data_IF_878259137174
#
_entry.id   IF_878259137174
#
_cell.length_a   1.000
_cell.length_b   1.000
_cell.length_c   1.000
_cell.angle_alpha   90.00
_cell.angle_beta   90.00
_cell.angle_gamma   90.00
#
_symmetry.space_group_name_H-M   'P 1'
#
loop_
_entity.id
_entity.type
_entity.pdbx_description
1 polymer ?
#
# COMPACT_ATOMS: atom_id res chain seq x y z
N UNK A 1 1.13 17.61 12.76
CA UNK A 1 1.49 16.96 11.53
C UNK A 1 0.87 16.99 10.53
N UNK A 2 0.96 18.08 9.65
CA UNK A 2 -0.10 18.18 8.74
C UNK A 2 0.08 17.33 7.66
N UNK A 3 -0.76 16.37 7.52
CA UNK A 3 -0.91 15.35 6.45
C UNK A 3 -1.19 15.31 4.87
N UNK A 4 -1.86 16.76 4.67
CA UNK A 4 -2.97 17.27 3.74
C UNK A 4 -2.16 17.50 2.57
N UNK A 5 -0.61 16.13 1.97
CA UNK A 5 -0.08 16.85 0.76
C UNK A 5 0.22 15.41 -0.18
N UNK A 6 -0.65 14.31 0.07
CA UNK A 6 0.01 13.11 -1.01
C UNK A 6 -1.69 12.91 -1.60
N UNK A 7 -1.25 12.43 -3.01
CA UNK A 7 -2.97 12.09 -3.58
C UNK A 7 -3.47 10.64 -3.23
N UNK A 8 -4.11 10.29 -3.28
CA UNK A 8 -4.82 9.03 -2.79
C UNK A 8 -4.09 8.25 -3.63
N UNK A 9 -4.45 8.65 -4.56
CA UNK A 9 -3.26 7.64 -5.93
C UNK A 9 -1.84 7.32 -5.73
N UNK A 10 -0.86 7.58 -5.25
CA UNK A 10 0.46 7.60 -4.80
C UNK A 10 0.81 6.94 -3.88
N UNK A 11 -0.56 6.59 -2.88
CA UNK A 11 -0.53 5.68 -1.45
C UNK A 11 -1.10 4.23 -2.31
N UNK A 12 -1.97 4.62 -3.13
CA UNK A 12 -2.60 3.36 -3.37
C UNK A 12 -2.43 2.36 -4.11
N UNK A 13 -1.75 2.73 -5.31
CA UNK A 13 -0.85 1.59 -6.75
C UNK A 13 0.86 1.19 -6.44
N UNK A 14 1.44 1.98 -5.55
CA UNK A 14 2.50 1.23 -5.65
C UNK A 14 3.44 2.17 -4.25
N UNK A 15 2.50 2.71 -3.26
CA UNK A 15 3.78 3.21 -2.38
C UNK A 15 4.12 2.83 -1.46
N UNK A 16 4.48 1.59 -1.14
CA UNK A 16 5.44 0.63 0.03
C UNK A 16 5.79 -0.93 -0.79
N UNK A 17 5.88 -1.46 -1.61
CA UNK A 17 6.76 -1.86 -2.43
C UNK A 17 8.27 -1.70 -2.66
N UNK A 18 9.11 -2.73 -2.10
CA UNK A 18 10.50 -2.43 -1.94
C UNK A 18 11.32 -3.86 -2.60
N UNK A 19 12.37 -3.47 -3.27
CA UNK A 19 13.47 -4.55 -3.67
C UNK A 19 14.30 -4.51 -2.88
N UNK A 20 15.24 -6.03 -2.00
CA UNK A 20 15.99 -5.34 -1.33
C UNK A 20 16.71 -6.79 -1.46
N UNK A 21 18.06 -6.59 -2.08
CA UNK A 21 19.13 -7.15 -2.13
C UNK A 21 19.69 -7.84 -1.26
N UNK A 22 20.11 -9.41 -1.45
CA UNK A 22 20.47 -10.39 -0.27
C UNK A 22 19.83 -10.16 1.35
N UNK A 23 18.43 -10.78 1.06
CA UNK A 23 17.24 -10.26 2.36
C UNK A 23 18.06 -11.30 3.04
N UNK A 24 18.31 -12.47 3.69
CA UNK A 24 19.23 -13.14 4.18
C UNK A 24 20.05 -12.84 5.17
N UNK A 25 20.63 -11.45 4.60
CA UNK A 25 21.60 -10.51 5.92
C UNK A 25 21.02 -10.25 6.70
N UNK A 26 19.51 -9.72 6.68
CA UNK A 26 18.79 -8.87 7.62
C UNK A 26 17.83 -9.96 8.34
N UNK A 27 18.18 -11.43 7.94
CA UNK A 27 17.21 -12.42 8.70
C UNK A 27 15.88 -12.65 7.98
N UNK A 28 15.45 -11.82 7.00
CA UNK A 28 14.00 -11.72 6.91
C UNK A 28 13.28 -13.19 6.29
N UNK A 29 12.46 -13.19 6.03
CA UNK A 29 11.46 -14.32 5.36
C UNK A 29 11.74 -13.93 4.11
N UNK A 30 12.32 -15.25 3.32
CA UNK A 30 11.43 -15.65 2.28
C UNK A 30 10.83 -15.11 1.49
N UNK A 31 10.78 -14.34 0.49
CA UNK A 31 9.55 -13.64 -0.24
C UNK A 31 9.98 -13.66 -1.80
N UNK A 32 9.11 -13.33 -2.65
CA UNK A 32 8.86 -12.84 -4.06
C UNK A 32 10.40 -12.64 -4.64
N UNK A 33 11.13 -13.93 -5.31
CA UNK A 33 12.42 -12.60 -6.29
C UNK A 33 12.32 -12.14 -7.11
N UNK A 34 12.77 -10.65 -7.01
CA UNK A 34 12.96 -9.99 -7.74
C UNK A 34 13.36 -10.26 -9.21
N UNK A 35 12.84 -10.15 -10.15
CA UNK A 35 12.79 -10.57 -11.64
C UNK A 35 13.68 -9.86 -12.40
N UNK A 36 13.94 -8.61 -11.80
CA UNK A 36 15.33 -7.47 -12.78
C UNK A 36 16.61 -7.89 -12.20
N UNK A 37 16.79 -7.74 -10.30
CA UNK A 37 17.43 -7.89 -9.32
C UNK A 37 17.96 -8.90 -9.13
N UNK A 38 19.37 -9.73 -9.32
CA UNK A 38 19.69 -11.13 -9.38
C UNK A 38 20.02 -11.09 -7.65
N UNK A 39 19.49 -12.26 -6.88
CA UNK A 39 19.39 -12.46 -5.27
C UNK A 39 19.06 -11.49 -5.00
N UNK A 40 17.93 -10.39 -5.27
CA UNK A 40 16.98 -9.44 -4.68
C UNK A 40 15.82 -10.14 -4.44
N UNK A 41 14.78 -9.98 -3.34
CA UNK A 41 13.36 -9.72 -2.90
C UNK A 41 12.57 -8.84 -2.62
N UNK A 42 11.25 -9.11 -3.17
CA UNK A 42 10.57 -8.24 -3.14
C UNK A 42 9.28 -8.24 -1.87
N UNK A 43 9.40 -7.05 -1.28
CA UNK A 43 8.33 -6.64 0.00
C UNK A 43 7.77 -5.77 -0.01
N UNK A 44 6.62 -6.24 0.62
CA UNK A 44 5.39 -4.78 1.31
C UNK A 44 5.31 -4.30 2.01
N UNK A 45 5.57 -2.60 2.40
CA UNK A 45 5.76 -2.50 3.61
C UNK A 45 4.18 -2.18 4.05
N UNK A 46 3.79 -3.03 5.36
CA UNK A 46 2.68 -2.80 6.23
C UNK A 46 2.03 -1.68 5.95
N UNK A 47 1.99 -0.65 6.38
CA UNK A 47 1.43 0.39 6.37
C UNK A 47 0.76 0.75 5.17
N UNK A 48 1.59 0.36 3.82
CA UNK A 48 1.31 0.85 2.39
C UNK A 48 -0.21 -0.13 2.11
N UNK A 49 0.31 -1.41 2.79
CA UNK A 49 -0.43 -3.00 2.45
C UNK A 49 -1.89 -2.37 3.07
N UNK A 50 -2.23 -1.74 4.43
CA UNK A 50 -3.12 -2.00 5.09
C UNK A 50 -4.35 -0.41 4.55
N UNK A 51 -3.53 0.69 3.88
CA UNK A 51 -3.65 1.57 3.28
C UNK A 51 -4.96 1.41 2.04
N UNK A 52 -3.72 0.26 1.32
CA UNK A 52 -4.71 -0.76 0.29
C UNK A 52 -5.87 -1.41 0.45
N UNK A 53 -5.55 -1.96 0.97
CA UNK A 53 -6.99 -2.80 2.17
C UNK A 53 -8.11 -1.58 2.21
N UNK A 54 -7.26 -0.81 2.99
CA UNK A 54 -8.42 0.26 3.46
C UNK A 54 -9.36 0.38 2.44
N UNK A 55 -8.84 0.65 1.28
CA UNK A 55 -9.42 2.17 0.36
C UNK A 55 -10.04 0.92 -0.62
N UNK A 56 -9.44 -0.28 -1.06
CA UNK A 56 -10.29 -1.25 -1.19
C UNK A 56 -12.00 -2.38 -0.63
N UNK A 57 -11.84 -2.09 0.73
CA UNK A 57 -12.50 -1.73 1.08
C UNK A 57 -14.01 -0.80 1.05
N UNK A 58 -13.15 0.54 1.03
CA UNK A 58 -13.99 1.82 0.57
C UNK A 58 -14.73 1.72 -0.60
N UNK A 59 -13.46 1.31 -1.27
CA UNK A 59 -14.38 1.07 -3.16
C UNK A 59 -15.82 -0.06 -3.14
N UNK A 60 -15.54 -1.41 -2.58
CA UNK A 60 -16.57 -2.15 -2.65
C UNK A 60 -17.79 -1.93 -1.75
N UNK A 61 -17.18 -1.17 -0.89
CA UNK A 61 -18.80 -0.77 -0.24
C UNK A 61 -19.35 0.35 -0.84
N UNK A 62 -18.29 1.36 -1.64
CA UNK A 62 -19.21 2.22 -2.80
C UNK A 62 -19.76 1.56 -3.64
N UNK A 63 -19.50 0.16 -4.27
CA UNK A 63 -19.81 -0.38 -5.27
C UNK A 63 -21.07 -1.46 -5.13
N UNK A 64 -21.06 -1.89 -3.78
CA UNK A 64 -22.35 -2.62 -3.46
C UNK A 64 -23.59 -1.96 -2.89
N UNK A 65 -23.20 -0.40 -2.19
CA UNK A 65 -24.11 0.72 -2.31
C UNK A 65 -24.85 1.28 -3.33
N UNK A 66 -23.98 1.19 -4.97
CA UNK A 66 -24.39 1.62 -5.98
C UNK A 66 -23.95 3.10 -5.80
N UNK A 67 -22.91 3.54 -4.95
CA UNK A 67 -22.22 4.84 -5.43
C UNK A 67 -21.04 4.77 -6.51
N UNK A 68 -20.59 3.29 -6.40
CA UNK A 68 -19.36 3.67 -7.58
C UNK A 68 -20.00 2.51 -8.79
N UNK A 69 -20.77 3.13 -9.47
CA UNK A 69 -21.11 2.18 -10.51
C UNK A 69 -21.42 3.67 -11.75
N UNK A 70 -20.38 3.29 -12.85
CA UNK A 70 -20.56 3.86 -14.44
C UNK A 70 -21.73 3.11 -15.23
N UNK A 71 -22.55 2.50 -14.60
CA UNK A 71 -23.74 1.82 -15.35
C UNK A 71 -24.74 1.69 -13.96
N UNK A 72 -26.23 1.67 -14.49
CA UNK A 72 -27.45 1.02 -13.88
C UNK A 72 -28.05 2.37 -12.36
N UNK A 73 -29.20 3.12 -13.22
CA UNK A 73 -29.78 4.44 -12.90
C UNK A 73 -30.83 3.48 -11.54
N UNK A 74 -31.16 5.21 -11.00
CA UNK A 74 -32.31 5.14 -10.48
C UNK A 74 -32.62 4.34 -9.12
N UNK A 75 -31.87 4.61 -8.07
CA UNK A 75 -31.40 4.55 -6.84
C UNK A 75 -31.84 5.67 -5.96
N UNK A 76 -33.23 5.55 -5.16
CA UNK A 76 -32.67 7.19 -4.23
C UNK A 76 -32.11 7.26 -3.27
N UNK A 77 -30.51 8.00 -3.96
CA UNK A 77 -29.67 8.57 -2.89
C UNK A 77 -29.73 9.00 -1.74
N UNK A 78 -29.42 8.30 -0.53
CA UNK A 78 -28.94 8.94 0.50
C UNK A 78 -27.40 8.74 0.45
N UNK A 79 -26.90 9.83 0.26
CA UNK A 79 -25.54 9.81 -0.11
C UNK A 79 -24.54 9.29 0.88
N UNK A 80 -24.10 7.97 0.87
CA UNK A 80 -23.34 7.34 1.93
C UNK A 80 -22.12 7.70 2.17
N UNK A 81 -21.36 8.34 0.68
CA UNK A 81 -20.41 8.56 0.38
C UNK A 81 -20.30 10.28 0.35
N UNK A 82 -21.02 11.13 0.43
CA UNK A 82 -21.42 12.06 0.56
C UNK A 82 -19.64 13.09 1.45
N UNK A 83 -19.09 14.09 1.16
CA UNK A 83 -17.93 14.70 1.96
C UNK A 83 -18.79 14.49 3.30
N UNK A 84 -19.94 15.03 3.79
CA UNK A 84 -20.37 14.73 5.16
C UNK A 84 -20.97 13.61 5.37
N UNK A 85 -20.54 12.48 4.70
CA UNK A 85 -21.29 11.27 5.42
C UNK A 85 -20.58 10.55 6.33
N UNK A 86 -21.21 10.16 7.51
CA UNK A 86 -20.47 8.83 8.59
C UNK A 86 -19.56 8.58 7.82
N UNK A 87 -19.62 7.37 6.61
CA UNK A 87 -18.55 6.08 6.15
C UNK A 87 -17.47 6.96 5.78
N UNK A 88 -17.70 8.45 4.97
CA UNK A 88 -16.51 9.30 4.61
C UNK A 88 -15.18 9.29 5.00
N UNK A 89 -16.04 10.08 6.32
CA UNK A 89 -15.39 10.65 7.31
C UNK A 89 -14.56 9.49 7.88
N UNK A 90 -15.34 8.40 8.52
CA UNK A 90 -14.50 7.09 9.20
C UNK A 90 -13.39 6.69 8.42
N UNK A 91 -13.64 6.62 6.83
CA UNK A 91 -12.74 6.06 6.31
C UNK A 91 -11.87 6.92 6.18
N UNK A 92 -11.49 8.34 6.09
CA UNK A 92 -10.47 8.94 6.32
C UNK A 92 -10.11 9.26 7.33
N UNK A 93 -10.70 8.99 8.64
CA UNK A 93 -10.15 9.01 10.36
C UNK A 93 -9.31 7.63 10.28
N UNK A 94 -9.61 6.36 9.75
CA UNK A 94 -9.14 5.70 9.98
C UNK A 94 -7.51 5.07 9.13
N UNK A 95 -7.36 5.60 7.70
CA UNK A 95 -6.23 6.55 6.91
C UNK A 95 -5.31 7.06 7.71
N UNK A 96 -5.90 8.86 8.39
CA UNK A 96 -5.06 9.19 9.33
C UNK A 96 -4.49 8.32 10.92
N UNK A 97 -5.11 7.21 11.14
CA UNK A 97 -4.59 6.41 12.30
C UNK A 97 -3.71 5.31 11.65
N UNK A 98 -3.50 4.99 10.28
CA UNK A 98 -2.81 4.12 9.93
C UNK A 98 -1.47 4.91 9.68
N UNK A 99 -1.65 5.72 9.05
CA UNK A 99 -0.44 6.56 8.85
C UNK A 99 -0.05 7.26 10.28
N UNK A 100 -0.69 7.17 11.32
CA UNK A 100 -0.19 8.16 12.28
C UNK A 100 0.68 6.80 13.19
N UNK A 101 0.39 5.89 12.98
CA UNK A 101 0.61 4.61 13.97
C UNK A 101 1.95 3.89 12.96
N UNK A 102 1.99 4.33 11.66
CA UNK A 102 3.25 3.81 10.92
C UNK A 102 3.79 2.76 10.76
N UNK A 103 3.26 1.56 10.39
CA UNK A 103 3.69 0.25 10.37
C UNK A 103 4.80 -0.05 9.33
N UNK A 104 6.63 -0.26 9.84
CA UNK A 104 7.42 0.00 8.75
C UNK A 104 8.10 -1.55 8.58
N UNK A 105 6.95 -2.69 9.19
CA UNK A 105 7.54 -4.17 8.97
C UNK A 105 6.96 -4.50 7.34
N UNK A 106 7.85 -5.43 7.36
CA UNK A 106 8.40 -6.21 5.74
C UNK A 106 7.68 -7.69 5.76
N UNK A 107 6.48 -7.06 5.15
CA UNK A 107 5.37 -8.45 4.58
C UNK A 107 5.88 -9.02 3.31
N UNK A 108 6.33 -10.60 3.81
CA UNK A 108 6.57 -11.02 2.43
C UNK A 108 5.61 -11.63 1.77
N UNK A 109 5.82 -12.60 1.05
CA UNK A 109 4.92 -13.39 0.37
C UNK A 109 4.63 -14.91 0.93
N UNK A 110 3.25 -15.37 1.17
CA UNK A 110 2.61 -15.99 1.68
C UNK A 110 3.67 -17.66 0.91
N UNK A 111 3.03 -17.41 -0.04
CA UNK A 111 3.42 -18.72 -1.81
C UNK A 111 4.61 -18.26 -1.78
N UNK A 112 5.53 -19.05 -1.89
CA UNK A 112 6.85 -18.82 -2.28
C UNK A 112 6.81 -18.73 -3.85
N UNK A 113 7.35 -17.74 -4.27
CA UNK A 113 7.37 -17.37 -5.37
C UNK A 113 6.29 -16.77 -6.33
N UNK A 114 5.42 -16.98 -5.35
CA UNK A 114 4.00 -15.85 -5.88
C UNK A 114 4.08 -14.34 -5.50
N UNK A 115 3.85 -13.09 -6.46
CA UNK A 115 3.44 -12.34 -5.96
C UNK A 115 2.10 -11.65 -5.67
N UNK A 116 2.12 -11.14 -4.04
CA UNK A 116 0.97 -11.08 -3.31
C UNK A 116 1.51 -11.25 -1.64
N UNK A 117 1.03 -10.35 -1.26
CA UNK A 117 1.25 -10.26 0.58
C UNK A 117 0.05 -10.04 1.24
N UNK A 118 -0.28 -11.03 2.51
CA UNK A 118 -1.32 -10.74 3.18
C UNK A 118 -1.51 -10.29 4.69
N UNK A 119 -0.16 -9.82 4.96
CA UNK A 119 0.50 -9.31 6.21
C UNK A 119 0.64 -10.67 7.16
N UNK A 120 0.15 -11.90 6.98
CA UNK A 120 0.61 -13.12 8.15
C UNK A 120 1.29 -12.94 8.45
N UNK A 121 1.71 -13.16 9.72
CA UNK A 121 3.33 -13.59 10.40
C UNK A 121 4.18 -12.89 10.34
N UNK A 122 3.73 -11.11 10.28
CA UNK A 122 5.26 -10.52 10.10
C UNK A 122 4.59 -9.75 11.21
N UNK A 123 6.08 -9.76 12.22
CA UNK A 123 6.37 -9.25 13.02
C UNK A 123 6.18 -7.24 13.09
N UNK A 124 5.44 -6.68 13.51
CA UNK A 124 4.87 -5.52 13.45
C UNK A 124 5.81 -4.20 14.12
N UNK A 125 6.43 -3.58 14.17
CA UNK A 125 7.62 -2.38 14.83
C UNK A 125 7.23 -0.69 14.42
N UNK A 126 6.66 0.10 15.07
CA UNK A 126 6.24 1.54 14.89
C UNK A 126 7.55 2.34 14.83
N UNK A 127 7.29 3.29 13.64
CA UNK A 127 8.52 4.68 13.41
C UNK A 127 7.84 5.59 13.23
N UNK A 128 8.55 6.34 13.09
CA UNK A 128 8.10 8.00 13.07
C UNK A 128 7.62 8.13 11.53
N UNK A 129 6.42 8.68 11.11
CA UNK A 129 5.57 8.87 9.92
C UNK A 129 6.79 9.45 8.62
N UNK A 130 7.53 10.47 8.76
CA UNK A 130 8.17 11.17 7.62
C UNK A 130 9.67 10.55 6.76
N UNK A 131 10.23 9.92 8.00
CA UNK A 131 11.06 8.90 7.88
C UNK A 131 10.68 7.68 7.05
N UNK A 132 9.72 7.18 7.07
CA UNK A 132 8.79 6.35 6.17
C UNK A 132 8.63 6.37 4.82
N UNK A 133 8.47 7.62 4.43
CA UNK A 133 7.39 8.12 3.33
C UNK A 133 8.80 8.40 2.59
N UNK A 134 9.89 8.99 2.94
CA UNK A 134 11.15 9.09 2.52
C UNK A 134 11.52 7.70 2.20
N UNK A 135 11.77 6.90 3.13
CA UNK A 135 12.17 5.79 2.62
C UNK A 135 11.34 4.78 1.48
N UNK A 136 10.24 4.64 1.81
CA UNK A 136 9.73 4.41 1.00
C UNK A 136 9.39 4.75 -1.24
N UNK A 137 9.49 6.17 -0.72
CA UNK A 137 9.70 7.16 -2.17
C UNK A 137 10.89 6.45 -2.81
N UNK A 138 12.01 7.02 -1.60
CA UNK A 138 13.51 6.62 -2.38
C UNK A 138 13.88 4.91 -3.16
N UNK A 139 13.07 4.02 -2.45
CA UNK A 139 12.84 2.78 -2.91
C UNK A 139 12.26 1.93 -2.87
N UNK A 140 10.93 2.91 -4.30
CA UNK A 140 10.17 2.50 -4.47
C UNK A 140 10.32 2.02 -5.94
N UNK A 141 9.80 0.38 -5.81
CA UNK A 141 10.01 -1.04 -6.57
C UNK A 141 9.61 -0.45 -8.12
N UNK A 142 8.88 0.03 -8.44
CA UNK A 142 8.64 0.44 -9.55
C UNK A 142 9.58 1.65 -10.62
N UNK A 143 10.12 2.51 -9.32
CA UNK A 143 11.02 3.23 -10.01
C UNK A 143 12.53 2.80 -10.17
N UNK A 144 12.64 1.98 -9.08
CA UNK A 144 14.38 0.64 -9.61
C UNK A 144 14.06 0.23 -10.71
N UNK A 145 12.55 -0.42 -11.53
CA UNK A 145 12.46 -0.84 -12.27
C UNK A 145 13.03 0.14 -14.03
N UNK A 146 12.16 1.46 -13.80
CA UNK A 146 12.65 2.69 -14.94
C UNK A 146 13.83 2.53 -14.93
N UNK A 147 14.81 2.95 -13.67
CA UNK A 147 16.13 3.41 -14.23
C UNK A 147 16.95 2.22 -13.84
N UNK A 148 16.91 1.02 -14.41
CA UNK A 148 17.61 -0.17 -14.86
C UNK A 148 17.07 -0.44 -15.87
N UNK A 149 15.83 0.23 -16.52
CA UNK A 149 15.88 0.02 -18.09
C UNK A 149 16.80 0.72 -18.98
N UNK A 150 17.00 1.96 -18.25
CA UNK A 150 17.33 3.47 -18.92
C UNK A 150 18.62 3.21 -18.94
N UNK A 151 19.25 2.47 -17.51
CA UNK A 151 21.09 2.05 -17.71
C UNK A 151 21.45 0.90 -18.79
N UNK A 152 20.68 0.29 -18.81
CA UNK A 152 20.50 -0.75 -19.98
C UNK A 152 20.42 -0.36 -21.38
N UNK A 153 19.90 0.99 -21.84
CA UNK A 153 19.66 1.76 -22.85
C UNK A 153 21.40 1.63 -23.59
#
# INVERSE_FOLDING_TARGET
MNISGKTDKELIDDGGIISIASPQRYQLPVSYKDRNVSGAEVYSMSMFHQLHCLNSIRVRLGILEGFINETVGNIQRRDVFAPESHVNHCFDYLRQAVMCAGDLSLEHSVVPDEFGFNGWGTSHQCAGWDAMWDIAVQHRYDQGIRQEAERNR
#
